data_IF_027095762197
#
_entry.id   IF_027095762197
#
_cell.length_a   1.000
_cell.length_b   1.000
_cell.length_c   1.000
_cell.angle_alpha   90.00
_cell.angle_beta   90.00
_cell.angle_gamma   90.00
#
_symmetry.space_group_name_H-M   'P 1'
#
loop_
_entity.id
_entity.type
_entity.pdbx_description
1 polymer ?
#
# COMPACT_ATOMS: atom_id res chain seq x y z
N UNK A 1 -55.92 53.04 3.85
CA UNK A 1 -55.11 51.66 3.48
C UNK A 1 -53.75 52.26 3.09
N UNK A 2 -53.51 53.21 3.94
CA UNK A 2 -52.01 54.08 3.75
C UNK A 2 -50.90 54.11 5.21
N UNK A 3 -51.53 53.53 5.97
CA UNK A 3 -50.86 53.81 7.10
C UNK A 3 -50.14 51.97 7.74
N UNK A 4 -50.74 51.05 7.19
CA UNK A 4 -50.05 49.77 7.61
C UNK A 4 -48.88 49.58 6.92
N UNK A 5 -48.82 50.09 5.51
CA UNK A 5 -47.46 49.34 4.83
C UNK A 5 -45.81 50.13 6.04
N UNK A 6 -45.78 51.41 6.50
CA UNK A 6 -45.18 52.26 6.99
C UNK A 6 -44.92 51.41 8.57
N UNK A 7 -45.52 50.27 8.96
CA UNK A 7 -45.16 50.28 10.18
C UNK A 7 -44.52 48.67 9.81
N UNK A 8 -44.71 47.82 8.91
CA UNK A 8 -44.37 46.87 8.69
C UNK A 8 -42.66 47.44 7.74
N UNK A 9 -42.59 47.85 7.41
CA UNK A 9 -41.21 48.24 7.22
C UNK A 9 -40.45 49.05 8.20
N UNK A 10 -40.95 49.85 9.38
CA UNK A 10 -40.23 50.04 10.27
C UNK A 10 -40.18 49.02 11.31
N UNK A 11 -40.56 48.01 11.55
CA UNK A 11 -40.56 46.65 12.24
C UNK A 11 -39.58 45.77 11.60
N UNK A 12 -39.50 46.25 9.87
CA UNK A 12 -38.57 45.33 9.18
C UNK A 12 -37.03 45.73 9.88
N UNK A 13 -36.87 47.21 9.78
CA UNK A 13 -35.96 47.61 9.98
C UNK A 13 -35.15 47.67 11.61
N UNK A 14 -36.59 47.69 12.65
CA UNK A 14 -36.04 47.40 13.68
C UNK A 14 -35.50 46.14 13.93
N UNK A 15 -35.99 45.10 13.54
CA UNK A 15 -35.53 43.60 13.40
C UNK A 15 -33.91 43.60 12.85
N UNK A 16 -33.73 44.16 11.66
CA UNK A 16 -32.38 44.04 11.49
C UNK A 16 -31.51 44.93 12.06
N UNK A 17 -32.16 46.08 12.37
CA UNK A 17 -30.87 46.76 13.72
C UNK A 17 -30.65 46.06 15.06
N UNK A 18 -31.75 45.17 15.23
CA UNK A 18 -31.39 44.44 16.30
C UNK A 18 -30.91 43.27 16.12
N UNK A 19 -31.03 42.60 14.97
CA UNK A 19 -30.13 41.47 14.36
C UNK A 19 -28.98 41.80 14.55
N UNK A 20 -28.71 42.73 14.24
CA UNK A 20 -27.30 43.61 13.51
C UNK A 20 -26.18 43.73 15.28
N UNK A 21 -26.87 44.07 16.13
CA UNK A 21 -26.50 44.56 17.34
C UNK A 21 -26.53 43.52 18.55
N UNK A 22 -27.36 42.28 17.92
CA UNK A 22 -26.69 40.75 18.59
C UNK A 22 -25.44 40.07 17.68
N UNK A 23 -25.24 40.35 16.69
CA UNK A 23 -23.81 39.96 16.09
C UNK A 23 -22.53 40.60 16.22
N UNK A 24 -22.69 41.85 17.52
CA UNK A 24 -21.58 42.57 17.44
C UNK A 24 -21.17 42.44 18.92
N UNK A 25 -22.25 41.24 19.71
CA UNK A 25 -22.09 40.79 21.59
C UNK A 25 -21.38 39.74 20.95
N UNK A 26 -21.44 39.19 20.47
CA UNK A 26 -20.80 37.54 20.76
C UNK A 26 -19.06 37.90 19.74
N UNK A 27 -18.22 37.80 21.06
CA UNK A 27 -16.96 37.88 20.74
C UNK A 27 -16.57 38.27 21.55
N UNK A 28 -17.19 38.69 22.71
CA UNK A 28 -15.57 38.63 23.85
C UNK A 28 -14.52 37.83 24.40
N UNK A 29 -14.30 37.03 23.38
CA UNK A 29 -12.89 35.86 23.92
C UNK A 29 -12.01 36.79 24.26
N UNK A 30 -11.60 37.42 25.20
CA UNK A 30 -10.83 38.27 25.44
C UNK A 30 -10.19 37.33 26.81
N UNK A 31 -10.13 35.93 26.55
CA UNK A 31 -8.98 35.21 27.28
C UNK A 31 -8.27 34.42 25.83
N UNK A 32 -6.82 35.37 25.06
CA UNK A 32 -5.85 34.46 24.91
C UNK A 32 -5.67 33.39 26.17
N UNK A 33 -5.78 32.52 25.65
CA UNK A 33 -5.14 31.39 25.58
C UNK A 33 -3.61 31.13 25.66
N UNK A 34 -2.81 32.38 25.91
CA UNK A 34 -1.47 32.94 25.54
C UNK A 34 -0.56 32.63 26.96
N UNK A 35 0.64 31.81 26.93
CA UNK A 35 1.35 32.20 28.04
C UNK A 35 1.41 33.48 28.59
N UNK A 36 0.91 33.78 29.56
CA UNK A 36 0.92 35.50 30.35
C UNK A 36 2.11 34.96 30.89
N UNK A 37 3.48 35.95 30.22
CA UNK A 37 4.59 35.78 31.62
C UNK A 37 4.26 36.41 32.84
N UNK A 38 4.14 35.90 34.00
CA UNK A 38 3.87 35.97 35.35
C UNK A 38 5.22 36.42 35.96
N UNK A 39 6.38 36.34 35.65
CA UNK A 39 7.53 36.39 36.36
C UNK A 39 8.69 36.35 35.55
N UNK A 40 10.06 36.16 35.60
CA UNK A 40 11.43 36.23 35.24
C UNK A 40 12.26 35.66 35.71
N UNK A 41 11.79 34.41 36.67
CA UNK A 41 12.47 33.25 37.41
C UNK A 41 12.71 32.19 35.95
N UNK A 42 14.03 31.68 36.09
CA UNK A 42 14.05 30.71 34.87
C UNK A 42 13.83 29.47 36.04
N UNK A 43 13.08 28.64 35.38
CA UNK A 43 12.60 26.92 35.66
C UNK A 43 14.37 26.37 35.99
N UNK A 44 14.42 25.53 36.84
CA UNK A 44 15.48 24.11 37.06
C UNK A 44 15.77 23.73 35.89
N UNK A 45 17.10 23.20 35.94
CA UNK A 45 17.52 22.05 35.35
C UNK A 45 17.11 20.77 34.90
N UNK A 46 16.47 19.92 34.16
CA UNK A 46 16.47 18.37 34.21
C UNK A 46 17.62 18.03 35.06
N UNK A 47 17.66 17.08 35.97
CA UNK A 47 18.47 15.88 37.03
C UNK A 47 18.32 14.41 36.12
N UNK A 48 18.85 13.59 37.05
CA UNK A 48 18.71 12.13 36.50
C UNK A 48 18.96 11.79 35.52
N UNK A 49 20.15 12.28 34.18
CA UNK A 49 19.87 12.53 32.80
C UNK A 49 20.67 10.90 32.88
N UNK A 50 19.91 10.17 31.92
CA UNK A 50 20.33 8.83 31.16
C UNK A 50 19.99 8.55 29.87
N UNK A 51 20.98 8.02 29.18
CA UNK A 51 20.97 7.67 27.74
C UNK A 51 20.83 6.35 27.43
N UNK A 52 19.86 6.17 26.46
CA UNK A 52 19.77 5.11 25.62
C UNK A 52 19.91 5.66 24.49
N UNK A 53 20.75 4.80 24.00
CA UNK A 53 21.49 4.66 21.72
C UNK A 53 20.34 3.93 21.28
N UNK A 54 19.55 4.32 20.28
CA UNK A 54 19.01 3.88 19.50
C UNK A 54 19.41 4.13 17.89
N UNK A 55 19.27 3.21 17.12
CA UNK A 55 19.16 3.60 15.55
C UNK A 55 18.34 5.02 15.13
N UNK A 56 19.89 5.92 14.88
CA UNK A 56 19.81 7.22 14.14
C UNK A 56 19.09 8.05 15.11
N UNK A 57 19.34 7.68 16.44
CA UNK A 57 18.90 8.70 17.97
C UNK A 57 18.89 7.86 19.36
N UNK A 58 18.80 9.26 19.99
CA UNK A 58 18.90 8.88 21.60
C UNK A 58 17.36 8.51 22.27
N UNK A 59 17.19 7.76 22.98
CA UNK A 59 15.67 8.15 24.43
C UNK A 59 16.61 8.82 25.48
N UNK A 60 16.77 10.13 26.26
CA UNK A 60 16.92 10.85 27.12
C UNK A 60 16.04 10.78 27.80
N UNK A 61 16.22 10.13 29.18
CA UNK A 61 15.26 10.17 30.68
C UNK A 61 16.08 11.06 31.21
N UNK A 62 15.09 11.59 32.00
CA UNK A 62 15.40 12.38 33.01
C UNK A 62 14.40 12.91 34.54
N UNK A 63 14.81 13.63 35.45
CA UNK A 63 13.63 13.97 36.29
C UNK A 63 13.46 15.29 35.75
N UNK A 64 12.18 15.75 35.62
CA UNK A 64 11.79 17.28 35.02
C UNK A 64 11.86 18.09 36.87
N UNK A 65 12.36 19.46 36.20
CA UNK A 65 12.63 20.05 37.48
C UNK A 65 10.96 20.45 38.39
N UNK A 66 11.27 20.34 39.74
CA UNK A 66 9.80 20.60 40.50
C UNK A 66 9.79 22.36 40.13
N UNK A 67 9.38 22.61 39.41
CA UNK A 67 8.92 24.28 38.94
C UNK A 67 7.05 24.16 38.58
N UNK A 68 6.30 25.02 39.57
CA UNK A 68 4.83 25.20 39.63
C UNK A 68 4.58 25.49 38.07
N UNK A 69 5.17 26.23 37.08
CA UNK A 69 4.44 26.72 36.11
C UNK A 69 5.99 26.41 34.73
N UNK A 70 6.57 25.20 34.90
CA UNK A 70 7.17 24.33 34.34
C UNK A 70 6.30 23.90 32.66
N UNK A 71 6.54 24.48 31.55
CA UNK A 71 5.95 24.27 30.55
C UNK A 71 6.29 23.12 29.74
N UNK A 72 7.91 22.58 29.82
CA UNK A 72 8.19 21.75 28.70
C UNK A 72 9.72 22.03 29.03
N UNK A 73 10.25 20.29 28.44
CA UNK A 73 12.37 19.93 28.63
C UNK A 73 12.22 20.26 26.80
N UNK A 74 13.56 20.88 26.65
CA UNK A 74 13.14 21.04 25.16
C UNK A 74 15.26 20.33 24.94
N UNK A 75 15.07 19.53 23.96
CA UNK A 75 16.51 19.22 23.52
C UNK A 75 16.96 19.84 22.06
N UNK A 76 17.77 20.52 21.78
CA UNK A 76 18.75 21.07 20.67
C UNK A 76 19.53 20.40 20.27
N UNK A 77 19.29 20.11 19.27
CA UNK A 77 21.07 19.68 18.32
C UNK A 77 20.88 19.73 16.87
N UNK A 78 22.03 19.60 16.16
CA UNK A 78 22.37 19.53 14.77
C UNK A 78 22.10 18.46 14.38
N UNK A 79 21.29 18.36 12.74
CA UNK A 79 21.14 17.44 11.93
C UNK A 79 21.48 18.17 10.48
N UNK A 80 23.14 17.77 9.46
CA UNK A 80 22.81 18.35 8.59
C UNK A 80 23.06 19.73 8.18
N UNK A 81 23.59 19.73 9.36
CA UNK A 81 23.65 21.69 10.04
C UNK A 81 22.56 22.38 9.58
N UNK A 82 21.62 21.83 10.14
CA UNK A 82 20.26 22.29 10.78
C UNK A 82 20.62 22.04 11.93
N UNK A 83 19.58 23.07 12.67
CA UNK A 83 19.33 22.88 14.37
C UNK A 83 17.83 22.26 14.26
N UNK A 84 18.13 21.82 15.12
CA UNK A 84 16.40 20.60 15.26
C UNK A 84 15.92 20.62 17.02
N UNK A 85 14.97 20.65 16.96
CA UNK A 85 14.87 21.00 18.24
C UNK A 85 13.57 19.93 18.90
N UNK A 86 13.08 18.99 20.01
CA UNK A 86 12.39 18.20 20.51
C UNK A 86 11.53 18.56 21.76
N UNK A 87 10.75 18.71 22.12
CA UNK A 87 10.26 19.32 23.66
C UNK A 87 9.25 18.24 23.80
N UNK A 88 9.00 17.93 24.75
CA UNK A 88 8.59 17.16 26.47
C UNK A 88 7.81 17.64 26.96
N UNK A 89 5.95 17.52 27.64
CA UNK A 89 5.31 17.99 28.16
C UNK A 89 6.14 17.78 29.98
N UNK A 90 5.54 18.27 30.76
CA UNK A 90 6.07 18.49 32.18
C UNK A 90 5.65 17.08 32.81
N UNK A 91 5.21 16.34 31.87
CA UNK A 91 3.90 15.12 32.52
C UNK A 91 5.49 13.93 31.89
N UNK A 92 5.90 14.07 31.04
CA UNK A 92 7.15 13.16 31.00
C UNK A 92 8.56 13.13 31.00
N UNK A 93 9.00 12.16 31.42
CA UNK A 93 10.12 11.82 32.09
C UNK A 93 11.10 11.32 30.75
N UNK A 94 10.62 11.85 29.50
CA UNK A 94 11.77 11.03 28.55
C UNK A 94 12.04 12.03 27.41
N UNK A 95 12.71 11.64 26.31
CA UNK A 95 12.02 12.78 25.00
C UNK A 95 13.24 11.69 24.04
N UNK A 96 13.08 12.15 22.97
CA UNK A 96 14.20 11.55 21.72
C UNK A 96 14.35 12.38 21.03
N UNK A 97 15.17 12.47 20.62
CA UNK A 97 16.52 12.91 19.76
C UNK A 97 16.73 11.89 18.53
N UNK A 98 16.24 12.25 17.38
CA UNK A 98 16.39 11.81 16.37
C UNK A 98 17.00 12.28 14.93
N UNK A 99 17.30 10.90 13.62
CA UNK A 99 17.75 12.39 12.13
C UNK A 99 19.29 11.99 12.10
N UNK A 100 20.03 11.26 13.05
CA UNK A 100 21.45 11.25 13.14
C UNK A 100 21.91 10.31 11.61
N UNK A 101 22.44 10.45 10.87
CA UNK A 101 22.35 9.60 9.42
C UNK A 101 24.07 9.42 9.60
N UNK A 102 24.72 9.14 10.89
CA UNK A 102 25.96 8.61 11.18
C UNK A 102 26.63 8.11 12.20
N UNK A 103 26.99 7.06 12.54
CA UNK A 103 27.57 6.71 13.75
C UNK A 103 28.29 7.75 14.13
N UNK A 104 28.11 8.17 15.50
CA UNK A 104 29.36 9.25 16.22
C UNK A 104 29.01 9.46 17.25
N UNK A 105 29.73 10.43 17.76
CA UNK A 105 29.07 11.20 19.61
C UNK A 105 28.78 12.64 18.88
N UNK A 106 27.94 12.75 19.50
CA UNK A 106 26.78 14.18 19.13
C UNK A 106 26.18 14.63 20.53
N UNK A 107 26.87 16.02 20.92
CA UNK A 107 26.32 16.97 21.68
C UNK A 107 24.83 17.26 21.80
N UNK A 108 24.08 17.08 22.76
CA UNK A 108 22.23 17.12 22.50
C UNK A 108 22.45 18.74 23.74
N UNK A 109 21.20 19.53 23.85
CA UNK A 109 21.43 20.68 24.65
C UNK A 109 20.58 20.46 25.74
N UNK A 110 19.85 20.50 26.40
CA UNK A 110 18.68 20.30 27.25
C UNK A 110 18.44 21.43 27.77
N UNK A 111 17.17 22.02 28.27
CA UNK A 111 16.77 23.28 28.62
C UNK A 111 15.65 22.97 29.26
N UNK A 112 15.12 23.93 30.26
CA UNK A 112 13.44 23.58 30.69
C UNK A 112 13.19 24.81 30.72
N UNK A 113 12.13 25.23 30.04
CA UNK A 113 11.09 26.49 29.43
C UNK A 113 9.80 26.30 30.54
N UNK A 114 9.43 27.37 31.41
CA UNK A 114 8.69 27.75 31.65
C UNK A 114 6.76 28.22 31.23
N UNK A 115 6.03 28.30 31.63
CA UNK A 115 4.98 29.72 31.55
C UNK A 115 5.24 30.49 30.60
N UNK A 116 6.09 31.26 31.30
CA UNK A 116 6.46 32.97 31.12
C UNK A 116 7.47 32.87 29.91
N UNK A 117 8.30 31.84 29.80
CA UNK A 117 9.14 31.40 28.52
C UNK A 117 10.53 31.82 28.93
N UNK A 118 10.58 32.00 30.02
CA UNK A 118 12.07 31.97 31.12
C UNK A 118 12.93 30.60 30.45
N UNK A 119 14.00 30.83 29.98
CA UNK A 119 14.63 29.32 29.54
C UNK A 119 15.98 29.25 31.05
N UNK A 120 16.11 28.05 31.48
CA UNK A 120 17.12 27.28 31.98
C UNK A 120 18.52 27.69 31.29
N UNK A 121 19.83 27.47 31.87
CA UNK A 121 21.26 27.64 31.16
C UNK A 121 20.59 26.01 30.24
N UNK A 122 21.84 26.14 29.28
CA UNK A 122 21.58 24.91 28.55
C UNK A 122 22.40 23.61 29.27
N UNK A 123 21.89 22.62 29.40
CA UNK A 123 22.76 21.50 30.02
C UNK A 123 22.94 20.52 28.66
N UNK A 124 24.86 20.20 28.48
CA UNK A 124 24.96 19.15 27.42
C UNK A 124 24.83 18.21 27.81
N UNK A 125 24.20 16.74 26.37
CA UNK A 125 24.49 15.78 27.18
C UNK A 125 24.89 14.95 26.08
N UNK A 126 25.63 14.16 25.91
CA UNK A 126 26.04 13.09 25.20
C UNK A 126 25.53 11.89 24.77
N UNK A 127 25.54 11.95 23.24
CA UNK A 127 24.53 10.64 23.01
C UNK A 127 25.68 9.89 21.69
N UNK A 128 25.34 8.70 21.91
CA UNK A 128 26.07 7.95 20.96
C UNK A 128 25.06 6.92 19.57
N UNK A 129 24.45 7.75 19.17
CA UNK A 129 23.51 6.70 17.95
C UNK A 129 23.81 5.39 17.77
N UNK A 130 23.09 4.08 17.50
CA UNK A 130 23.44 3.07 16.66
C UNK A 130 23.37 3.28 14.95
N UNK A 131 23.75 2.49 14.24
CA UNK A 131 23.49 2.30 13.12
C UNK A 131 22.57 2.98 12.56
N UNK A 132 22.46 4.40 11.50
CA UNK A 132 21.26 4.67 11.24
C UNK A 132 20.28 3.88 10.42
N UNK A 133 19.06 3.67 9.94
CA UNK A 133 17.87 3.49 9.22
C UNK A 133 18.39 3.28 7.97
N UNK A 134 18.76 4.54 7.25
CA UNK A 134 19.40 4.49 6.01
C UNK A 134 20.18 3.64 5.39
N UNK A 135 21.55 3.27 6.98
CA UNK A 135 22.35 2.56 6.54
C UNK A 135 22.14 0.82 6.28
N UNK A 136 21.17 0.42 7.85
CA UNK A 136 21.21 -0.82 7.81
C UNK A 136 19.93 -1.43 6.62
N UNK A 137 18.79 -0.52 6.54
CA UNK A 137 17.94 -0.59 5.60
C UNK A 137 18.66 -0.90 3.68
N UNK A 138 19.73 -0.58 3.77
CA UNK A 138 19.99 -0.37 2.14
C UNK A 138 21.22 -1.35 2.64
N UNK A 139 21.64 -2.18 3.80
CA UNK A 139 22.60 -3.25 3.60
C UNK A 139 21.48 -4.39 3.37
N UNK A 140 20.35 -4.13 3.70
CA UNK A 140 19.42 -5.56 3.67
C UNK A 140 18.46 -5.56 1.84
N UNK A 141 19.15 -4.53 1.21
CA UNK A 141 18.58 -3.92 0.10
C UNK A 141 18.87 -5.47 -1.08
N UNK A 142 17.91 -5.97 -1.77
CA UNK A 142 18.22 -6.82 -2.77
C UNK A 142 17.67 -6.89 -3.47
N UNK A 143 18.12 -6.90 -4.70
CA UNK A 143 17.89 -6.27 -5.92
C UNK A 143 17.45 -7.97 -7.27
N UNK A 144 16.67 -7.93 -7.79
CA UNK A 144 17.09 -8.99 -8.84
C UNK A 144 16.19 -8.77 -10.01
N UNK A 145 16.91 -9.58 -11.34
CA UNK A 145 16.51 -9.13 -12.72
C UNK A 145 14.92 -9.80 -12.57
N UNK A 146 13.98 -9.26 -13.39
CA UNK A 146 12.35 -9.82 -13.19
C UNK A 146 12.04 -9.22 -14.70
N UNK A 147 11.02 -9.69 -15.27
CA UNK A 147 10.30 -9.04 -16.62
C UNK A 147 9.94 -8.02 -16.58
N UNK A 148 10.50 -7.48 -17.81
CA UNK A 148 10.41 -6.01 -17.90
C UNK A 148 10.96 -5.07 -17.08
N UNK A 149 11.95 -5.52 -16.32
CA UNK A 149 12.66 -4.77 -14.87
C UNK A 149 13.36 -5.72 -14.07
N UNK A 150 12.96 -5.11 -12.62
CA UNK A 150 14.04 -5.04 -11.77
C UNK A 150 12.57 -5.62 -10.30
N UNK A 151 12.92 -6.26 -9.65
CA UNK A 151 12.59 -6.51 -8.28
C UNK A 151 13.05 -6.08 -7.48
N UNK A 152 12.82 -5.66 -6.07
CA UNK A 152 13.59 -4.59 -4.94
C UNK A 152 12.58 -5.38 -3.61
N UNK A 153 13.99 -5.87 -3.16
CA UNK A 153 12.94 -6.66 -1.22
C UNK A 153 14.47 -5.64 -0.19
N UNK A 154 13.54 -4.99 0.99
CA UNK A 154 14.50 -4.73 1.71
C UNK A 154 13.82 -4.86 3.09
N UNK A 155 14.84 -4.49 4.06
CA UNK A 155 14.18 -4.75 5.45
C UNK A 155 13.90 -3.73 6.69
N UNK A 156 12.93 -2.75 7.03
CA UNK A 156 12.83 -2.10 7.85
C UNK A 156 12.08 -1.88 8.94
N UNK A 157 13.26 -2.68 10.18
CA UNK A 157 12.80 -3.20 11.44
C UNK A 157 12.02 -2.23 12.24
N UNK A 158 12.24 -1.07 12.46
CA UNK A 158 12.04 -0.26 13.13
C UNK A 158 11.08 0.87 12.52
N UNK A 159 10.13 0.69 11.17
CA UNK A 159 9.67 0.83 10.54
C UNK A 159 9.79 2.67 10.49
N UNK A 160 10.81 3.01 10.02
CA UNK A 160 11.15 4.28 9.81
C UNK A 160 10.56 4.94 8.31
N UNK A 161 10.08 6.16 8.71
CA UNK A 161 9.65 6.58 7.10
C UNK A 161 11.20 6.81 6.19
N UNK A 162 11.07 6.14 4.37
CA UNK A 162 12.39 6.20 3.95
C UNK A 162 11.57 6.24 2.55
N UNK A 163 12.51 6.71 1.39
CA UNK A 163 12.15 6.49 0.49
C UNK A 163 13.75 5.87 -0.20
N UNK A 164 13.55 4.97 -0.88
CA UNK A 164 13.72 4.11 -2.02
C UNK A 164 13.92 5.05 -2.83
N UNK A 165 15.30 5.37 -3.62
CA UNK A 165 15.32 6.40 -4.79
C UNK A 165 15.91 5.39 -5.76
N UNK A 166 15.46 5.10 -6.84
CA UNK A 166 16.29 4.59 -7.93
C UNK A 166 16.15 5.22 -8.91
N UNK A 167 17.49 5.22 -9.95
CA UNK A 167 18.18 5.85 -10.85
C UNK A 167 18.61 5.35 -11.69
N UNK A 168 18.64 5.79 -12.96
CA UNK A 168 19.30 5.33 -14.29
C UNK A 168 20.64 5.95 -14.56
N UNK A 169 21.47 5.14 -15.34
CA UNK A 169 22.48 6.24 -15.92
C UNK A 169 22.21 6.15 -17.33
N UNK A 170 21.80 7.79 -17.63
CA UNK A 170 21.77 8.20 -19.01
C UNK A 170 23.04 8.82 -19.36
N UNK A 171 23.86 8.91 -20.82
CA UNK A 171 24.78 9.45 -21.04
C UNK A 171 25.60 10.01 -19.85
N UNK A 172 26.07 9.41 -19.45
CA UNK A 172 27.21 9.46 -17.88
C UNK A 172 26.58 9.93 -16.64
N UNK A 173 25.24 10.55 -16.99
CA UNK A 173 24.49 11.22 -15.61
C UNK A 173 23.33 10.75 -14.97
N UNK A 174 23.10 10.27 -13.81
CA UNK A 174 21.65 9.86 -13.22
C UNK A 174 20.92 10.40 -13.48
N UNK A 175 19.89 10.36 -13.82
CA UNK A 175 18.59 10.58 -14.07
C UNK A 175 17.45 10.01 -13.07
N UNK A 176 16.79 10.51 -12.31
CA UNK A 176 15.74 9.59 -11.27
C UNK A 176 14.14 9.02 -12.38
N UNK A 177 14.62 7.69 -12.21
CA UNK A 177 13.61 6.60 -12.58
C UNK A 177 12.74 6.28 -11.80
N UNK A 178 12.28 6.02 -10.47
CA UNK A 178 11.44 5.50 -9.86
C UNK A 178 11.83 6.29 -8.29
N UNK A 179 10.60 6.37 -6.60
CA UNK A 179 10.65 6.89 -5.87
C UNK A 179 10.12 5.90 -4.91
N UNK A 180 10.21 4.88 -4.23
CA UNK A 180 9.29 4.18 -3.55
C UNK A 180 9.05 4.68 -1.62
N UNK A 181 8.25 5.07 -1.43
CA UNK A 181 7.98 6.06 -0.04
C UNK A 181 7.67 4.53 0.50
N UNK A 182 8.57 4.13 1.37
CA UNK A 182 7.78 3.00 2.57
C UNK A 182 7.90 3.11 4.14
N UNK A 183 7.17 2.72 5.47
CA UNK A 183 7.41 2.90 6.31
C UNK A 183 7.23 0.82 6.49
N UNK A 184 7.24 -0.12 5.71
CA UNK A 184 6.51 -1.32 5.82
C UNK A 184 7.82 -2.46 6.50
N UNK A 185 7.69 -2.88 7.30
CA UNK A 185 9.15 -3.95 8.08
C UNK A 185 9.36 -4.57 7.04
N UNK A 186 8.38 -5.44 5.91
CA UNK A 186 9.57 -6.49 5.00
C UNK A 186 9.13 -5.61 3.86
N UNK A 187 9.84 -4.49 3.06
CA UNK A 187 9.35 -3.72 1.77
C UNK A 187 9.87 -4.40 0.47
N UNK A 188 8.63 -4.29 -0.29
CA UNK A 188 9.22 -4.68 -2.12
C UNK A 188 8.96 -4.19 -3.02
N UNK A 189 9.34 -3.76 -4.12
CA UNK A 189 9.09 -2.53 -4.59
C UNK A 189 9.31 -3.33 -6.73
N UNK A 190 8.43 -3.29 -7.89
CA UNK A 190 9.48 -3.74 -9.01
C UNK A 190 9.28 -2.48 -9.46
N UNK A 191 10.10 -2.47 -10.41
CA UNK A 191 10.64 -1.35 -11.67
C UNK A 191 10.06 -1.90 -12.61
N UNK A 192 9.19 -2.25 -13.97
CA UNK A 192 8.91 -1.78 -14.93
C UNK A 192 8.55 -1.44 -16.29
N UNK A 193 8.39 -2.02 -17.53
CA UNK A 193 8.90 -1.13 -18.80
C UNK A 193 10.03 -1.12 -19.10
N UNK A 194 11.08 -1.75 -18.22
CA UNK A 194 12.23 -1.64 -18.99
C UNK A 194 12.88 -2.49 -20.07
N UNK A 195 13.72 -2.03 -20.76
CA UNK A 195 13.88 -2.64 -22.26
C UNK A 195 14.72 -3.95 -21.88
N UNK A 196 14.48 -5.15 -22.66
CA UNK A 196 15.48 -6.17 -22.42
C UNK A 196 16.91 -6.51 -22.66
N UNK A 197 17.59 -5.16 -22.21
CA UNK A 197 18.83 -4.86 -22.51
C UNK A 197 19.27 -4.49 -21.33
N UNK A 198 20.70 -4.78 -21.48
CA UNK A 198 21.79 -4.63 -20.13
C UNK A 198 21.59 -2.62 -19.98
N UNK A 199 21.39 -2.36 -18.34
CA UNK A 199 20.69 -1.22 -18.06
C UNK A 199 21.63 -0.99 -16.05
N UNK A 200 22.41 0.17 -16.73
CA UNK A 200 22.67 0.51 -14.71
C UNK A 200 21.92 1.18 -13.96
N UNK A 201 21.92 0.51 -13.53
CA UNK A 201 20.49 1.21 -11.92
C UNK A 201 21.21 1.61 -10.88
N UNK A 202 21.26 2.76 -10.46
CA UNK A 202 21.46 3.32 -8.99
C UNK A 202 19.96 3.54 -7.90
N UNK A 203 20.71 3.21 -6.63
CA UNK A 203 19.65 2.55 -5.57
C UNK A 203 20.35 3.10 -3.96
N UNK A 204 19.38 3.92 -3.59
CA UNK A 204 19.96 4.57 -2.88
C UNK A 204 18.61 4.60 -1.30
N UNK A 205 18.91 4.99 -0.39
CA UNK A 205 17.54 5.13 0.62
C UNK A 205 18.41 6.41 1.49
N UNK A 206 17.08 7.13 1.64
CA UNK A 206 16.78 8.69 1.82
C UNK A 206 15.61 8.62 3.13
N UNK A 207 16.19 9.14 4.15
CA UNK A 207 14.80 9.35 5.12
C UNK A 207 14.53 10.62 5.08
N UNK A 208 13.61 11.34 6.07
CA UNK A 208 12.93 12.60 6.30
C UNK A 208 13.25 13.46 6.65
N UNK A 209 14.79 13.36 7.24
CA UNK A 209 15.90 14.69 7.43
C UNK A 209 16.67 14.75 6.68
N UNK A 210 16.80 14.05 5.30
CA UNK A 210 18.08 14.04 4.25
C UNK A 210 19.10 13.41 4.37
N UNK A 211 19.37 12.33 5.10
CA UNK A 211 20.08 11.49 5.44
C UNK A 211 19.94 10.19 4.20
N UNK A 212 21.22 10.19 3.58
CA UNK A 212 21.12 9.50 2.23
C UNK A 212 22.27 8.04 2.88
N UNK A 213 22.09 7.15 2.26
CA UNK A 213 22.83 5.74 2.28
C UNK A 213 23.61 5.91 0.89
N UNK A 214 24.67 5.05 0.89
CA UNK A 214 25.77 4.83 -0.24
C UNK A 214 25.09 4.80 -1.23
N UNK A 215 25.30 5.04 -2.54
CA UNK A 215 24.35 4.67 -3.60
C UNK A 215 25.19 3.32 -4.32
N UNK A 216 24.49 2.25 -4.47
CA UNK A 216 24.47 0.58 -5.06
C UNK A 216 24.26 1.09 -6.51
N UNK A 217 25.10 0.77 -7.31
CA UNK A 217 25.48 0.87 -8.97
C UNK A 217 25.51 -0.52 -9.17
N UNK A 218 24.16 -0.70 -10.23
CA UNK A 218 24.21 -2.47 -10.14
C UNK A 218 24.30 -2.28 -11.62
N UNK A 219 24.11 -3.29 -12.87
CA UNK A 219 23.56 -3.47 -13.95
C UNK A 219 23.08 -4.64 -13.79
N UNK A 220 21.93 -4.58 -14.45
CA UNK A 220 20.55 -5.12 -14.77
C UNK A 220 20.46 -5.66 -15.86
N UNK A 221 20.02 -6.84 -16.15
CA UNK A 221 19.56 -7.36 -17.29
C UNK A 221 17.79 -7.57 -17.26
N UNK A 222 17.19 -7.02 -17.17
CA UNK A 222 15.62 -7.28 -17.59
C UNK A 222 14.97 -8.27 -18.65
N UNK A 223 14.53 -9.09 -17.92
CA UNK A 223 13.70 -10.02 -18.72
C UNK A 223 12.65 -9.58 -19.84
N UNK A 224 12.87 -10.21 -20.93
CA UNK A 224 11.79 -10.08 -21.83
C UNK A 224 10.64 -9.76 -21.69
N UNK A 225 9.18 -8.86 -21.38
CA UNK A 225 7.99 -9.02 -21.20
C UNK A 225 7.28 -8.43 -22.30
N UNK A 226 6.67 -8.95 -23.39
CA UNK A 226 5.48 -8.53 -23.70
C UNK A 226 3.60 -8.81 -23.59
N UNK A 227 2.75 -7.87 -23.78
CA UNK A 227 1.41 -8.33 -23.36
C UNK A 227 1.62 -9.50 -25.24
N UNK A 228 0.79 -10.56 -24.25
CA UNK A 228 0.43 -11.42 -25.34
C UNK A 228 -0.91 -11.39 -26.36
N UNK A 229 -0.24 -11.61 -27.24
CA UNK A 229 -1.77 -11.09 -28.88
C UNK A 229 -2.87 -11.93 -28.39
N UNK A 230 -3.86 -11.97 -27.71
CA UNK A 230 -5.27 -11.76 -27.43
C UNK A 230 -5.89 -12.37 -28.54
N UNK A 231 -5.46 -11.64 -29.96
CA UNK A 231 -6.05 -12.22 -30.95
C UNK A 231 -5.85 -13.59 -31.98
N UNK A 232 -5.17 -14.28 -31.08
CA UNK A 232 -4.73 -15.48 -31.19
C UNK A 232 -5.60 -16.62 -30.41
N UNK A 233 -6.28 -16.19 -28.77
CA UNK A 233 -7.01 -16.75 -28.00
C UNK A 233 -8.36 -17.53 -28.66
N UNK A 234 -8.27 -18.64 -27.93
CA UNK A 234 -9.24 -19.82 -28.54
C UNK A 234 -10.62 -19.89 -27.77
N UNK A 235 -11.47 -19.94 -27.35
CA UNK A 235 -12.47 -20.66 -26.70
C UNK A 235 -12.24 -22.50 -27.18
N UNK A 236 -12.14 -23.99 -26.76
CA UNK A 236 -11.61 -24.96 -26.84
C UNK A 236 -13.36 -25.26 -27.64
N UNK A 237 -13.24 -26.00 -28.70
CA UNK A 237 -13.96 -26.39 -29.72
C UNK A 237 -15.57 -27.48 -29.01
N UNK A 238 -14.40 -27.96 -28.07
CA UNK A 238 -15.44 -29.21 -26.98
C UNK A 238 -14.66 -28.81 -25.89
N UNK A 239 -15.51 -28.71 -24.81
CA UNK A 239 -15.49 -28.38 -23.67
C UNK A 239 -14.84 -29.69 -22.57
N UNK A 240 -13.68 -29.33 -21.87
CA UNK A 240 -12.82 -30.35 -21.33
C UNK A 240 -14.23 -30.76 -19.74
N UNK A 241 -14.07 -32.39 -19.33
CA UNK A 241 -14.67 -32.86 -18.17
C UNK A 241 -14.66 -31.60 -17.22
N UNK A 242 -15.42 -31.07 -16.14
CA UNK A 242 -15.48 -30.44 -15.30
C UNK A 242 -15.46 -28.82 -15.58
N UNK A 243 -15.68 -28.40 -16.84
CA UNK A 243 -15.61 -26.77 -17.29
C UNK A 243 -17.17 -26.59 -17.66
N UNK A 244 -17.12 -24.94 -16.96
CA UNK A 244 -18.44 -24.49 -16.95
C UNK A 244 -19.01 -24.24 -17.95
N UNK A 245 -20.54 -24.57 -18.46
CA UNK A 245 -21.04 -23.64 -19.62
C UNK A 245 -21.49 -22.28 -19.52
N UNK A 246 -21.46 -21.32 -20.50
CA UNK A 246 -21.20 -20.52 -20.28
C UNK A 246 -22.70 -20.01 -20.38
N UNK A 247 -23.01 -18.73 -20.19
CA UNK A 247 -24.26 -18.43 -20.06
C UNK A 247 -24.81 -17.24 -21.46
N UNK A 248 -26.01 -18.23 -21.93
CA UNK A 248 -26.11 -17.15 -23.40
C UNK A 248 -25.60 -16.11 -23.55
N UNK A 249 -24.67 -15.43 -24.57
CA UNK A 249 -24.74 -13.70 -24.73
C UNK A 249 -23.48 -13.68 -23.96
N UNK A 250 -22.84 -14.68 -22.89
CA UNK A 250 -21.54 -13.71 -21.85
C UNK A 250 -20.60 -15.56 -22.15
N UNK A 251 -19.87 -15.38 -23.08
CA UNK A 251 -19.21 -16.35 -23.70
C UNK A 251 -18.15 -16.46 -23.12
N UNK A 252 -16.73 -17.45 -23.04
CA UNK A 252 -15.94 -17.74 -22.12
C UNK A 252 -14.64 -16.47 -22.77
N UNK A 253 -14.80 -15.94 -24.26
CA UNK A 253 -13.64 -15.34 -24.89
C UNK A 253 -14.22 -13.71 -24.47
N UNK A 254 -14.66 -13.33 -23.66
CA UNK A 254 -15.18 -11.77 -22.91
C UNK A 254 -14.30 -11.82 -21.87
N UNK A 255 -13.58 -13.12 -21.54
CA UNK A 255 -12.17 -13.33 -20.91
C UNK A 255 -10.98 -12.31 -21.23
N UNK A 256 -10.77 -12.35 -22.37
CA UNK A 256 -9.92 -11.80 -23.35
C UNK A 256 -10.22 -10.20 -24.34
N UNK A 257 -11.77 -10.65 -24.59
CA UNK A 257 -12.07 -10.02 -25.86
C UNK A 257 -13.11 -8.76 -24.86
N UNK A 258 -13.61 -9.20 -23.83
CA UNK A 258 -15.35 -8.47 -23.33
C UNK A 258 -14.35 -6.90 -22.75
N UNK A 259 -15.47 -6.19 -22.23
CA UNK A 259 -15.36 -5.10 -21.39
C UNK A 259 -14.96 -5.61 -20.12
N UNK A 260 -14.26 -5.10 -18.76
CA UNK A 260 -14.92 -5.42 -17.44
C UNK A 260 -16.00 -4.85 -17.43
N UNK A 261 -16.83 -4.46 -17.44
CA UNK A 261 -18.74 -4.01 -16.87
C UNK A 261 -19.59 -4.78 -17.23
N UNK A 262 -20.12 -5.18 -18.46
CA UNK A 262 -21.38 -5.77 -19.43
C UNK A 262 -20.93 -6.87 -20.38
N UNK A 263 -19.56 -6.77 -20.87
CA UNK A 263 -19.28 -8.07 -21.41
C UNK A 263 -18.02 -8.66 -20.75
N UNK A 264 -18.57 -9.50 -19.73
CA UNK A 264 -17.17 -10.36 -19.08
C UNK A 264 -18.20 -12.24 -19.49
N UNK A 265 -17.28 -12.84 -18.99
CA UNK A 265 -17.52 -14.37 -19.10
C UNK A 265 -18.64 -14.67 -17.83
N UNK A 266 -19.97 -15.28 -18.22
CA UNK A 266 -20.64 -15.86 -16.98
C UNK A 266 -21.22 -17.22 -17.06
N UNK A 267 -20.78 -17.80 -15.95
CA UNK A 267 -21.22 -19.54 -16.15
C UNK A 267 -22.55 -20.12 -15.62
N UNK A 268 -23.43 -20.56 -16.37
CA UNK A 268 -24.48 -20.82 -16.09
C UNK A 268 -24.35 -21.65 -14.65
N UNK A 269 -24.72 -20.83 -13.37
CA UNK A 269 -24.52 -22.06 -12.01
C UNK A 269 -26.48 -21.67 -11.42
N UNK A 270 -26.49 -22.70 -10.79
CA UNK A 270 -27.93 -23.30 -10.35
C UNK A 270 -27.40 -23.87 -9.40
N UNK A 271 -28.49 -24.01 -8.08
CA UNK A 271 -28.28 -25.41 -7.11
C UNK A 271 -27.61 -26.56 -7.56
N UNK A 272 -27.91 -27.05 -9.00
CA UNK A 272 -27.60 -28.40 -9.46
C UNK A 272 -26.67 -28.77 -10.13
N UNK A 273 -26.03 -27.01 -10.32
CA UNK A 273 -24.48 -26.60 -11.36
C UNK A 273 -23.78 -25.50 -10.47
N UNK A 274 -23.01 -26.16 -9.30
CA UNK A 274 -22.47 -24.93 -8.87
C UNK A 274 -21.30 -24.76 -9.94
N UNK A 275 -20.88 -23.39 -9.85
CA UNK A 275 -19.41 -22.59 -10.26
C UNK A 275 -18.05 -23.67 -9.61
N UNK A 276 -18.47 -22.92 -8.31
CA UNK A 276 -17.32 -23.93 -7.56
C UNK A 276 -17.22 -25.19 -7.21
N UNK A 277 -15.72 -25.48 -8.00
CA UNK A 277 -14.82 -26.78 -7.74
C UNK A 277 -15.22 -26.79 -9.67
N UNK A 278 -15.49 -26.01 -10.65
CA UNK A 278 -16.01 -26.39 -12.29
C UNK A 278 -14.42 -25.27 -12.48
N UNK A 279 -14.33 -25.54 -13.93
CA UNK A 279 -12.94 -25.17 -14.35
C UNK A 279 -13.67 -24.43 -15.53
N UNK A 280 -12.76 -23.35 -15.87
CA UNK A 280 -12.86 -22.24 -17.27
C UNK A 280 -11.77 -22.99 -18.12
N UNK A 281 -11.73 -23.52 -18.81
CA UNK A 281 -10.29 -23.83 -19.81
C UNK A 281 -10.26 -22.65 -21.66
N UNK A 282 -9.05 -22.40 -21.34
CA UNK A 282 -8.88 -22.02 -23.12
C UNK A 282 -7.41 -22.07 -23.58
N UNK A 283 -7.49 -21.81 -25.36
CA UNK A 283 -6.30 -21.78 -25.63
C UNK A 283 -5.44 -20.53 -25.64
N UNK A 284 -4.23 -20.43 -25.31
CA UNK A 284 -3.63 -19.12 -25.58
C UNK A 284 -2.86 -18.39 -27.13
N UNK A 285 -3.28 -19.82 -28.05
CA UNK A 285 -3.00 -19.91 -29.44
C UNK A 285 -1.46 -19.75 -29.58
N UNK A 286 -0.36 -19.86 -28.11
CA UNK A 286 0.73 -20.46 -28.60
C UNK A 286 1.66 -20.74 -26.99
N UNK A 287 2.66 -21.43 -27.16
CA UNK A 287 3.42 -21.56 -25.93
C UNK A 287 4.28 -19.96 -25.50
N UNK A 288 3.79 -20.11 -24.36
CA UNK A 288 4.41 -18.90 -23.91
C UNK A 288 4.88 -19.07 -22.08
N UNK A 289 6.09 -18.58 -21.78
CA UNK A 289 6.29 -18.12 -20.16
C UNK A 289 5.45 -16.94 -19.98
N UNK A 290 4.50 -17.05 -19.14
CA UNK A 290 3.49 -16.02 -18.98
C UNK A 290 4.23 -16.04 -17.27
N UNK A 291 4.55 -13.93 -17.45
CA UNK A 291 5.19 -13.45 -16.39
C UNK A 291 3.73 -13.17 -15.43
N UNK A 292 3.08 -12.53 -15.71
CA UNK A 292 2.22 -12.02 -15.19
C UNK A 292 0.10 -11.59 -15.52
N UNK A 293 -0.92 -11.71 -14.90
CA UNK A 293 -2.03 -11.53 -15.81
C UNK A 293 -2.55 -10.83 -14.38
N UNK A 294 -3.25 -10.06 -15.43
CA UNK A 294 -4.50 -8.80 -14.81
C UNK A 294 -5.85 -9.83 -14.72
N UNK A 295 -6.28 -9.66 -13.65
CA UNK A 295 -8.03 -10.10 -13.63
C UNK A 295 -8.91 -9.10 -13.05
N UNK A 296 -9.96 -8.49 -13.91
CA UNK A 296 -11.01 -7.60 -13.79
C UNK A 296 -12.51 -8.23 -13.23
N UNK A 297 -12.97 -7.88 -12.45
CA UNK A 297 -14.44 -8.36 -11.80
C UNK A 297 -15.54 -7.60 -12.64
N UNK A 298 -16.29 -8.12 -12.34
CA UNK A 298 -17.80 -7.34 -13.28
C UNK A 298 -17.84 -6.38 -12.34
N UNK A 299 -18.18 -5.02 -12.49
CA UNK A 299 -18.32 -4.50 -11.88
C UNK A 299 -19.90 -3.96 -11.97
N UNK A 300 -20.57 -3.91 -12.78
CA UNK A 300 -22.13 -3.55 -12.96
C UNK A 300 -22.00 -2.00 -13.31
N UNK A 301 -23.56 -1.38 -13.89
CA UNK A 301 -23.69 0.04 -13.42
C UNK A 301 -23.65 0.43 -11.81
N UNK A 302 -23.12 1.68 -11.79
CA UNK A 302 -22.60 2.23 -10.09
C UNK A 302 -21.67 1.26 -9.68
N UNK A 303 -20.79 0.41 -9.58
CA UNK A 303 -20.53 -0.86 -9.59
C UNK A 303 -21.02 -1.60 -8.37
N UNK A 304 -22.26 -1.76 -8.92
CA UNK A 304 -22.94 -2.55 -7.53
C UNK A 304 -22.34 -4.07 -7.84
N UNK A 305 -21.55 -4.78 -8.08
CA UNK A 305 -21.49 -5.99 -8.49
C UNK A 305 -19.85 -5.70 -8.07
N UNK A 306 -19.34 -4.75 -7.90
CA UNK A 306 -17.60 -5.06 -7.11
C UNK A 306 -17.60 -5.70 -6.00
N UNK A 307 -16.46 -6.92 -5.70
CA UNK A 307 -16.16 -7.52 -4.64
C UNK A 307 -17.75 -8.32 -3.97
N UNK A 308 -18.33 -8.57 -5.22
CA UNK A 308 -19.69 -9.40 -4.77
C UNK A 308 -20.31 -10.63 -5.77
N UNK A 309 -21.16 -11.08 -5.73
CA UNK A 309 -22.19 -11.84 -6.72
C UNK A 309 -21.08 -13.39 -6.76
N UNK A 310 -21.15 -13.76 -7.96
CA UNK A 310 -20.32 -14.80 -8.58
C UNK A 310 -19.12 -14.20 -9.00
N UNK A 311 -18.28 -13.07 -8.59
CA UNK A 311 -16.80 -12.55 -8.75
C UNK A 311 -16.07 -13.26 -8.20
N UNK A 312 -14.68 -13.84 -8.96
CA UNK A 312 -14.43 -15.12 -8.39
C UNK A 312 -13.32 -14.25 -7.36
N UNK A 313 -12.89 -15.05 -5.64
CA UNK A 313 -12.57 -14.54 -4.64
C UNK A 313 -11.43 -15.45 -4.82
N UNK A 314 -11.73 -16.98 -4.88
CA UNK A 314 -10.21 -17.51 -4.39
C UNK A 314 -10.33 -18.66 -5.95
N UNK A 315 -9.18 -18.95 -6.68
CA UNK A 315 -8.93 -19.84 -7.61
C UNK A 315 -7.71 -20.73 -7.99
N UNK A 316 -7.36 -21.49 -8.54
CA UNK A 316 -6.83 -22.21 -9.11
C UNK A 316 -5.99 -21.74 -10.82
N UNK A 317 -4.36 -21.63 -10.91
CA UNK A 317 -4.29 -21.53 -12.44
C UNK A 317 -3.72 -22.43 -12.47
N UNK A 318 -4.25 -23.61 -13.50
CA UNK A 318 -3.45 -24.63 -14.53
C UNK A 318 -2.69 -24.37 -15.37
N UNK A 319 -1.60 -24.89 -15.98
CA UNK A 319 -1.16 -24.70 -17.50
C UNK A 319 -0.96 -26.18 -18.09
N UNK A 320 -1.07 -26.24 -19.42
CA UNK A 320 -0.06 -27.42 -20.11
C UNK A 320 -0.20 -26.82 -21.54
N UNK A 321 1.13 -27.62 -22.32
CA UNK A 321 1.40 -27.17 -23.59
C UNK A 321 0.80 -27.78 -24.49
N UNK A 322 0.27 -28.74 -23.94
CA UNK A 322 -0.94 -29.74 -25.34
C UNK A 322 -2.05 -30.57 -24.10
N UNK A 323 -3.03 -30.59 -24.87
CA UNK A 323 -4.08 -31.16 -24.86
C UNK A 323 -4.24 -32.71 -25.29
N UNK A 324 -4.69 -33.37 -24.12
CA UNK A 324 -4.48 -35.21 -24.73
C UNK A 324 -5.94 -35.78 -25.20
N UNK A 325 -6.16 -36.66 -25.39
CA UNK A 325 -7.54 -37.48 -25.76
C UNK A 325 -7.98 -38.37 -23.94
N UNK A 326 -6.90 -38.51 -22.95
CA UNK A 326 -6.96 -38.51 -21.47
C UNK A 326 -7.40 -37.83 -21.02
N UNK A 327 -7.25 -36.41 -21.24
CA UNK A 327 -7.63 -34.84 -20.38
C UNK A 327 -9.27 -34.92 -21.64
N UNK A 328 -9.77 -35.42 -21.89
CA UNK A 328 -10.90 -35.01 -22.69
C UNK A 328 -11.86 -36.40 -21.77
N UNK A 329 -11.52 -37.55 -21.23
CA UNK A 329 -12.39 -38.61 -21.28
C UNK A 329 -12.04 -38.51 -19.55
N UNK A 330 -11.40 -37.70 -19.16
CA UNK A 330 -10.69 -37.43 -17.58
C UNK A 330 -11.45 -37.11 -16.37
N UNK A 331 -12.76 -37.31 -16.27
CA UNK A 331 -13.55 -36.54 -15.63
C UNK A 331 -14.24 -37.24 -14.07
N UNK A 332 -14.27 -36.68 -12.92
CA UNK A 332 -14.89 -37.35 -12.33
C UNK A 332 -16.84 -36.73 -11.89
N UNK A 333 -17.57 -38.02 -12.03
CA UNK A 333 -18.70 -37.34 -11.93
C UNK A 333 -19.01 -37.42 -10.51
N UNK A 334 -19.84 -36.54 -9.66
CA UNK A 334 -20.19 -37.41 -8.10
C UNK A 334 -21.79 -36.14 -8.54
N UNK A 335 -22.46 -37.01 -7.85
CA UNK A 335 -24.29 -36.37 -7.71
C UNK A 335 -24.88 -35.65 -8.71
N UNK A 336 -23.96 -36.15 -10.67
CA UNK A 336 -24.61 -35.82 -11.67
C UNK A 336 -24.34 -34.45 -12.03
N UNK A 337 -22.63 -33.89 -11.30
CA UNK A 337 -21.65 -33.08 -11.66
C UNK A 337 -20.85 -33.80 -12.05
N UNK A 338 -20.51 -32.97 -12.96
CA UNK A 338 -18.68 -33.77 -14.13
C UNK A 338 -17.81 -32.74 -13.26
N UNK A 339 -16.93 -32.96 -12.44
CA UNK A 339 -15.67 -32.44 -11.70
C UNK A 339 -14.66 -32.56 -12.46
N UNK A 340 -13.53 -31.54 -12.50
CA UNK A 340 -12.20 -31.69 -13.13
C UNK A 340 -11.54 -32.60 -12.21
N UNK A 341 -10.45 -33.43 -13.23
CA UNK A 341 -9.28 -33.91 -12.87
C UNK A 341 -8.18 -32.98 -13.46
N UNK A 342 -7.04 -33.52 -13.13
CA UNK A 342 -5.85 -32.37 -13.53
C UNK A 342 -4.37 -33.18 -13.59
N UNK A 343 -4.68 -34.74 -13.91
CA UNK A 343 -3.57 -35.45 -14.75
C UNK A 343 -3.05 -35.07 -16.10
N UNK A 344 -1.87 -34.48 -15.91
CA UNK A 344 -1.46 -33.86 -17.35
C UNK A 344 -1.51 -32.29 -17.21
N UNK A 345 -1.67 -31.82 -16.17
CA UNK A 345 -1.79 -30.12 -16.01
C UNK A 345 -1.08 -29.78 -14.89
N UNK A 346 -0.08 -28.65 -14.94
CA UNK A 346 0.46 -28.58 -14.16
C UNK A 346 -0.34 -27.39 -13.33
N UNK A 347 -0.16 -27.27 -12.36
CA UNK A 347 -0.51 -26.47 -11.34
C UNK A 347 0.53 -25.11 -11.09
N UNK A 348 0.20 -23.39 -11.70
CA UNK A 348 0.42 -22.95 -12.15
C UNK A 348 1.09 -21.94 -10.53
N UNK A 349 -0.23 -21.52 -9.90
CA UNK A 349 -0.51 -20.99 -9.18
C UNK A 349 -1.70 -21.07 -8.52
N UNK A 350 -1.81 -20.45 -7.13
CA UNK A 350 -3.13 -20.14 -5.72
C UNK A 350 -3.33 -18.76 -6.20
N UNK A 351 -4.37 -18.36 -6.47
CA UNK A 351 -4.74 -17.25 -6.40
C UNK A 351 -5.82 -16.59 -5.56
N UNK A 352 -5.79 -15.37 -4.73
CA UNK A 352 -6.62 -14.78 -3.88
C UNK A 352 -6.45 -13.32 -3.92
N UNK A 353 -8.26 -13.02 -4.61
CA UNK A 353 -8.39 -11.83 -5.47
C UNK A 353 -7.46 -10.48 -3.85
N UNK A 354 -7.26 -9.51 -3.93
CA UNK A 354 -7.00 -8.40 -3.33
C UNK A 354 -7.99 -7.69 -3.18
N UNK A 355 -8.20 -7.12 -1.95
CA UNK A 355 -9.29 -6.21 -1.50
C UNK A 355 -8.69 -5.10 -0.51
N UNK A 356 -8.44 -3.61 -0.85
CA UNK A 356 -7.93 -2.84 -0.20
C UNK A 356 -7.94 -2.81 1.14
N UNK A 357 -9.71 -2.51 1.65
CA UNK A 357 -9.82 -2.61 2.58
C UNK A 357 -10.41 -3.35 3.81
N UNK A 358 -9.93 -4.77 2.88
CA UNK A 358 -9.58 -5.88 3.91
C UNK A 358 -10.58 -7.03 3.23
N UNK A 359 -10.26 -8.34 3.26
CA UNK A 359 -11.03 -9.36 2.75
C UNK A 359 -12.40 -9.67 3.34
N UNK A 360 -12.45 -9.49 4.73
CA UNK A 360 -13.79 -9.59 5.83
C UNK A 360 -14.53 -8.04 5.83
N UNK A 361 -14.54 -6.98 4.74
CA UNK A 361 -14.74 -6.17 5.35
C UNK A 361 -15.86 -5.88 4.10
N UNK A 362 -17.22 -5.51 4.94
CA UNK A 362 -18.86 -5.91 4.24
C UNK A 362 -18.77 -4.86 3.50
N UNK A 363 -17.76 -3.57 3.37
CA UNK A 363 -18.46 -2.56 2.98
C UNK A 363 -17.76 -2.15 1.50
N UNK A 364 -17.94 -1.98 0.54
CA UNK A 364 -17.00 -1.20 -0.74
C UNK A 364 -16.56 0.20 -0.51
N UNK A 365 -15.42 0.40 -0.36
CA UNK A 365 -14.46 1.98 -0.59
C UNK A 365 -14.46 2.64 -1.62
N UNK A 366 -13.97 3.82 -2.09
CA UNK A 366 -13.79 3.81 -2.98
C UNK A 366 -12.23 3.74 -3.69
N UNK A 367 -11.57 3.65 -2.66
CA UNK A 367 -9.94 2.89 -2.73
C UNK A 367 -10.31 1.54 -3.25
N UNK A 368 -10.94 0.18 -3.05
CA UNK A 368 -11.64 -0.78 -3.82
C UNK A 368 -11.84 -0.48 -4.80
N UNK A 369 -12.72 0.16 -5.33
CA UNK A 369 -13.36 0.75 -6.77
C UNK A 369 -12.30 0.51 -7.63
N UNK A 370 -11.61 1.77 -7.17
CA UNK A 370 -10.70 2.22 -7.68
C UNK A 370 -9.40 0.98 -7.98
N UNK A 371 -9.16 0.07 -7.35
CA UNK A 371 -8.29 -1.05 -7.35
C UNK A 371 -8.82 -1.72 -8.54
N UNK A 372 -10.05 -2.23 -8.46
CA UNK A 372 -10.26 -2.97 -9.51
C UNK A 372 -10.84 -2.12 -10.41
N UNK A 373 -10.74 -1.28 -10.92
CA UNK A 373 -10.91 -1.04 -12.28
C UNK A 373 -9.31 -0.44 -13.13
N UNK A 374 -8.35 -0.57 -12.11
CA UNK A 374 -7.31 -0.89 -12.44
C UNK A 374 -7.16 -2.05 -13.00
N UNK A 375 -7.56 -3.31 -12.50
CA UNK A 375 -7.40 -4.45 -12.63
C UNK A 375 -6.34 -5.25 -11.46
N UNK A 376 -7.09 -6.19 -11.18
CA UNK A 376 -6.40 -7.23 -9.83
C UNK A 376 -4.90 -8.12 -10.94
N UNK A 377 -3.72 -7.68 -10.48
CA UNK A 377 -2.52 -7.90 -10.58
C UNK A 377 -2.11 -9.49 -10.12
N UNK A 378 -1.83 -9.98 -11.01
CA UNK A 378 -0.91 -11.44 -10.03
C UNK A 378 0.14 -11.84 -11.05
N UNK A 379 1.48 -12.04 -10.34
CA UNK A 379 2.45 -12.72 -10.81
C UNK A 379 2.62 -14.21 -11.05
N UNK A 380 2.83 -14.45 -11.83
CA UNK A 380 2.87 -16.24 -12.37
C UNK A 380 4.84 -16.10 -11.70
N UNK A 381 4.89 -17.00 -10.98
CA UNK A 381 6.40 -17.54 -10.43
C UNK A 381 7.27 -17.64 -11.30
N UNK A 382 8.28 -17.14 -11.58
CA UNK A 382 9.28 -17.32 -12.51
C UNK A 382 9.69 -18.92 -13.07
N UNK A 383 9.44 -19.65 -11.94
CA UNK A 383 10.21 -21.20 -11.91
C UNK A 383 8.94 -21.91 -12.92
N UNK A 384 7.47 -21.43 -12.71
CA UNK A 384 6.58 -21.82 -13.41
C UNK A 384 6.83 -22.38 -15.32
N UNK A 385 6.69 -23.24 -15.51
CA UNK A 385 6.95 -23.89 -16.93
C UNK A 385 6.38 -22.93 -17.68
N UNK A 386 6.71 -22.94 -19.25
CA UNK A 386 5.72 -22.80 -20.47
C UNK A 386 4.54 -23.13 -20.93
N UNK A 387 3.16 -22.78 -20.94
CA UNK A 387 2.28 -23.16 -21.19
C UNK A 387 1.02 -22.92 -22.35
N UNK A 388 0.78 -23.11 -22.80
CA UNK A 388 -0.09 -22.85 -23.96
C UNK A 388 -1.86 -22.93 -23.25
N UNK A 389 -2.02 -23.70 -23.20
CA UNK A 389 -4.06 -23.91 -22.52
C UNK A 389 -3.93 -23.42 -21.08
N UNK A 390 -4.59 -22.62 -20.97
CA UNK A 390 -4.78 -21.99 -19.06
C UNK A 390 -6.37 -22.97 -19.04
N UNK A 391 -5.90 -23.59 -17.86
CA UNK A 391 -7.30 -24.22 -16.67
C UNK A 391 -7.46 -22.83 -15.26
N UNK A 392 -8.67 -22.42 -15.01
CA UNK A 392 -8.70 -21.96 -13.95
C UNK A 392 -9.52 -22.67 -13.37
N UNK A 393 -9.66 -23.56 -11.79
CA UNK A 393 -10.25 -23.75 -11.26
C UNK A 393 -10.48 -22.78 -10.32
N UNK A 394 -12.11 -22.62 -9.83
CA UNK A 394 -12.88 -21.68 -9.41
C UNK A 394 -13.01 -22.23 -8.05
N UNK A 395 -12.69 -21.92 -7.26
CA UNK A 395 -12.78 -22.26 -5.66
C UNK A 395 -13.74 -21.15 -4.75
N UNK A 396 -13.68 -19.87 -4.75
CA UNK A 396 -14.57 -19.16 -4.04
C UNK A 396 -15.24 -18.11 -4.79
N UNK A 397 -15.97 -17.89 -4.26
CA UNK A 397 -16.81 -16.36 -4.95
C UNK A 397 -17.01 -15.33 -4.17
N UNK A 398 -17.09 -14.29 -4.12
CA UNK A 398 -17.69 -13.15 -3.16
C UNK A 398 -18.60 -13.14 -2.43
N UNK A 399 -19.74 -13.67 -2.89
CA UNK A 399 -21.04 -13.92 -2.32
C UNK A 399 -20.54 -15.61 -1.42
N UNK A 400 -19.68 -16.35 -1.46
CA UNK A 400 -19.79 -17.11 -0.14
C UNK A 400 -20.51 -18.17 -0.51
N UNK A 401 -20.31 -18.77 -1.97
CA UNK A 401 -20.59 -19.87 -2.25
C UNK A 401 -19.09 -20.93 -2.14
N UNK A 402 -19.52 -21.51 -0.51
CA UNK A 402 -18.42 -22.33 -0.23
C UNK A 402 -18.56 -23.79 -0.97
N UNK A 403 -17.09 -24.29 -1.51
CA UNK A 403 -17.03 -25.67 -1.73
C UNK A 403 -16.82 -26.57 -0.75
N UNK A 404 -17.27 -27.03 0.02
CA UNK A 404 -16.83 -28.21 0.86
C UNK A 404 -16.20 -29.32 -0.24
N UNK A 405 -15.05 -29.30 -0.46
CA UNK A 405 -14.42 -31.08 -1.15
C UNK A 405 -13.02 -30.65 -0.30
N UNK A 406 -12.19 -31.64 0.81
CA UNK A 406 -11.43 -32.09 0.86
C UNK A 406 -11.47 -34.06 0.42
N UNK A 407 -11.00 -33.73 -1.06
CA UNK A 407 -10.68 -35.01 -1.82
C UNK A 407 -9.30 -35.67 -0.35
N UNK A 408 -10.27 -36.38 0.39
CA UNK A 408 -9.53 -37.59 0.92
C UNK A 408 -8.52 -38.72 0.10
#
# INVERSE_FOLDING_TARGET
>A
MRNMNNISELVKYAFVTLLGTLCLAGCGQDEKIGLNATDSVAPGLPTNIEVENINGGAIIRYTPPKDDDLLCVVASYMINGVERTTKASPYVDSLIVEGFGKVGDYNIFLKSVDKSQNESEPKTVSISPLTPPVEYIYESLKITDSFGGVSLTWKNPTRQNIILEVTKKENGEWVSLENFYSSIVEGQAKIRGLAAEPITLGYRIRDRWDNYSEMLELESNPLYEEELDKSKFKELPTRLPGDCEAMGGLPIRNIWQGNNNTDCFHSVTNSDNPAPGRCITFDMGQVAKVSRFKMWQRRGDANVWTYTHNNLKKYVIYGCTELTDEMYNSGVEKDGIMYPTFEGWTKIMDVECYKPSGQDNPNITNEDIEYIQNGDEHEVPIEAPNFRYVRILMLETWSGCLLYTSPS
#
